data_IF_839609913331
#
_entry.id   IF_839609913331
#
_cell.length_a   1.000
_cell.length_b   1.000
_cell.length_c   1.000
_cell.angle_alpha   90.00
_cell.angle_beta   90.00
_cell.angle_gamma   90.00
#
_symmetry.space_group_name_H-M   'P 1'
#
loop_
_entity.id
_entity.type
_entity.pdbx_description
1 polymer ?
#
# COMPACT_ATOMS: atom_id res chain seq x y z
N UNK A 1 30.52 -27.49 -23.86
CA UNK A 1 28.96 -28.06 -24.22
C UNK A 1 28.90 -28.28 -22.31
N UNK A 2 29.84 -28.46 -21.70
CA UNK A 2 29.52 -28.56 -19.98
C UNK A 2 29.09 -27.80 -19.28
N UNK A 3 29.20 -26.60 -19.75
CA UNK A 3 29.19 -24.70 -19.16
C UNK A 3 27.29 -24.72 -18.57
N UNK A 4 26.80 -25.06 -19.74
CA UNK A 4 24.71 -25.74 -19.31
C UNK A 4 24.61 -25.77 -18.71
N UNK A 5 25.07 -27.26 -18.13
CA UNK A 5 24.27 -28.02 -16.71
C UNK A 5 24.22 -27.60 -15.46
N UNK A 6 25.55 -26.62 -15.50
CA UNK A 6 25.82 -26.00 -14.20
C UNK A 6 24.78 -25.05 -13.76
N UNK A 7 23.97 -24.12 -14.94
CA UNK A 7 23.21 -23.13 -14.46
C UNK A 7 21.72 -23.83 -13.82
N UNK A 8 20.99 -24.80 -14.82
CA UNK A 8 19.86 -25.31 -14.25
C UNK A 8 20.05 -25.94 -13.09
N UNK A 9 21.22 -26.58 -12.41
CA UNK A 9 21.04 -27.38 -10.77
C UNK A 9 20.93 -26.45 -10.02
N UNK A 10 21.21 -24.63 -9.98
CA UNK A 10 21.25 -23.98 -9.32
C UNK A 10 19.83 -23.32 -9.09
N UNK A 11 18.95 -23.06 -10.25
CA UNK A 11 17.90 -22.38 -10.91
C UNK A 11 16.68 -23.44 -9.57
N UNK A 12 16.74 -24.65 -10.12
CA UNK A 12 15.76 -26.14 -9.55
C UNK A 12 16.32 -25.49 -7.99
N UNK A 13 17.40 -26.01 -7.92
CA UNK A 13 17.84 -26.34 -6.47
C UNK A 13 16.81 -25.05 -5.52
N UNK A 14 17.17 -23.88 -6.26
CA UNK A 14 16.76 -22.53 -5.57
C UNK A 14 15.56 -23.14 -5.27
N UNK A 15 14.78 -22.91 -6.38
CA UNK A 15 12.76 -22.70 -6.56
C UNK A 15 12.61 -24.41 -5.49
N UNK A 16 13.17 -25.14 -4.99
CA UNK A 16 12.61 -26.37 -4.65
C UNK A 16 13.23 -25.91 -3.29
N UNK A 17 14.04 -25.35 -2.89
CA UNK A 17 14.46 -24.52 -1.08
C UNK A 17 13.20 -23.39 -1.00
N UNK A 18 13.02 -22.54 -2.03
CA UNK A 18 11.72 -21.45 -1.77
C UNK A 18 10.68 -22.55 -1.66
N UNK A 19 10.45 -23.45 -2.19
CA UNK A 19 8.98 -24.07 -2.66
C UNK A 19 8.91 -24.76 -0.98
N UNK A 20 10.05 -25.32 -0.50
CA UNK A 20 10.31 -25.86 1.00
C UNK A 20 9.71 -24.89 2.07
N UNK A 21 10.55 -23.54 2.29
CA UNK A 21 10.15 -22.68 2.77
C UNK A 21 9.31 -22.76 3.38
N UNK A 22 7.94 -22.18 1.97
CA UNK A 22 7.00 -21.95 1.76
C UNK A 22 6.26 -22.84 2.79
N UNK A 23 6.57 -23.91 2.53
CA UNK A 23 5.74 -25.52 2.53
C UNK A 23 5.69 -25.33 4.36
N UNK A 24 7.39 -25.36 4.87
CA UNK A 24 7.54 -25.03 6.28
C UNK A 24 6.99 -24.07 6.63
N UNK A 25 6.57 -23.07 6.15
CA UNK A 25 5.94 -21.63 6.97
C UNK A 25 4.34 -22.04 6.83
N UNK A 26 3.71 -22.44 5.68
CA UNK A 26 2.36 -22.82 5.61
C UNK A 26 2.51 -23.87 6.54
N UNK A 27 2.79 -25.18 7.31
CA UNK A 27 2.57 -26.19 8.15
C UNK A 27 2.84 -25.40 9.52
N UNK A 28 3.80 -24.30 9.39
CA UNK A 28 3.85 -23.84 10.71
C UNK A 28 2.68 -23.08 11.42
N UNK A 29 2.23 -21.95 10.49
CA UNK A 29 1.12 -21.06 10.61
C UNK A 29 -0.41 -21.92 10.91
N UNK A 30 -0.68 -23.52 9.70
CA UNK A 30 -1.30 -24.50 9.91
C UNK A 30 -1.51 -25.15 11.66
N UNK A 31 -0.51 -25.55 11.98
CA UNK A 31 -0.44 -26.17 12.78
C UNK A 31 0.13 -25.39 14.35
N UNK A 32 0.07 -24.29 14.41
CA UNK A 32 -0.02 -22.86 15.27
C UNK A 32 -1.29 -23.23 15.94
N UNK A 33 -2.28 -23.29 15.78
CA UNK A 33 -3.78 -23.55 16.76
C UNK A 33 -3.26 -24.48 17.67
N UNK A 34 -3.28 -25.39 17.53
CA UNK A 34 -3.07 -26.79 17.89
C UNK A 34 -1.81 -26.89 19.13
N UNK A 35 -0.84 -26.28 19.47
CA UNK A 35 0.26 -25.85 20.60
C UNK A 35 0.15 -24.27 21.43
N UNK A 36 -0.81 -23.42 20.82
CA UNK A 36 -0.82 -22.22 21.11
C UNK A 36 -2.35 -21.86 22.49
N UNK A 37 -2.02 -20.96 23.26
CA UNK A 37 -3.09 -20.80 24.03
C UNK A 37 -4.31 -19.54 23.49
N UNK A 38 -5.48 -19.90 23.52
CA UNK A 38 -6.67 -19.60 23.16
C UNK A 38 -6.04 -18.20 22.60
N UNK A 39 -5.41 -17.25 23.82
CA UNK A 39 -5.87 -15.71 23.27
C UNK A 39 -3.98 -15.45 22.14
N UNK A 40 -3.24 -15.83 22.10
CA UNK A 40 -2.36 -16.42 20.88
C UNK A 40 -2.38 -16.72 19.87
N UNK A 41 -3.77 -18.06 19.70
CA UNK A 41 -4.91 -18.20 18.67
C UNK A 41 -5.19 -16.78 18.54
N UNK A 42 -6.02 -16.50 19.20
CA UNK A 42 -6.77 -14.94 18.45
C UNK A 42 -5.79 -13.61 18.12
N UNK A 43 -4.52 -13.51 18.94
CA UNK A 43 -3.67 -12.68 18.73
C UNK A 43 -2.85 -13.02 16.98
N UNK A 44 -2.98 -14.21 16.76
CA UNK A 44 -2.37 -14.55 15.49
C UNK A 44 -3.83 -14.36 14.32
N UNK A 45 -4.88 -14.86 14.58
CA UNK A 45 -5.86 -14.29 13.77
C UNK A 45 -6.52 -12.69 13.77
N UNK A 46 -5.73 -11.70 14.53
CA UNK A 46 -6.07 -10.81 14.28
C UNK A 46 -4.75 -10.34 13.26
N UNK A 47 -3.89 -10.92 13.76
CA UNK A 47 -2.49 -10.44 12.24
C UNK A 47 -3.02 -11.34 11.17
N UNK A 48 -3.38 -12.05 10.79
CA UNK A 48 -3.99 -12.68 9.50
C UNK A 48 -5.15 -11.55 8.79
N UNK A 49 -6.43 -11.23 9.95
CA UNK A 49 -7.63 -10.14 9.37
C UNK A 49 -6.42 -8.58 8.87
N UNK A 50 -5.78 -8.19 9.78
CA UNK A 50 -4.85 -6.92 9.23
C UNK A 50 -3.95 -7.20 8.17
N UNK A 51 -3.68 -8.46 7.75
CA UNK A 51 -2.85 -8.81 6.80
C UNK A 51 -3.58 -8.76 5.55
N UNK A 52 -4.82 -9.03 5.53
CA UNK A 52 -6.02 -8.37 4.57
C UNK A 52 -6.55 -7.45 3.97
N UNK A 53 -6.60 -6.33 5.09
CA UNK A 53 -7.01 -5.26 4.76
C UNK A 53 -5.44 -4.24 4.96
N UNK A 54 -3.97 -4.84 5.15
CA UNK A 54 -3.06 -4.00 4.36
C UNK A 54 -2.82 -4.50 3.13
N UNK A 55 -2.70 -5.92 2.63
CA UNK A 55 -2.64 -6.16 1.67
C UNK A 55 -4.01 -5.46 0.35
N UNK A 56 -5.04 -4.82 0.66
CA UNK A 56 -5.76 -3.98 -0.15
C UNK A 56 -4.91 -2.42 -0.06
N UNK A 57 -4.22 -1.97 0.88
CA UNK A 57 -3.80 -1.19 1.27
C UNK A 57 -2.48 -0.75 0.59
N UNK A 58 -1.74 -1.83 0.33
CA UNK A 58 -0.48 -2.01 -0.14
C UNK A 58 -0.89 -2.44 -2.02
N UNK A 59 -1.70 -3.00 -2.38
CA UNK A 59 -1.99 -2.72 -3.69
C UNK A 59 -2.46 -0.81 -3.79
N UNK A 60 -3.36 -0.51 -3.30
CA UNK A 60 -3.15 0.99 -3.59
C UNK A 60 -1.97 2.14 -3.29
N UNK A 61 -1.59 2.17 -2.36
CA UNK A 61 -0.60 3.10 -2.27
C UNK A 61 0.87 2.20 -2.42
N UNK A 62 1.24 0.69 -1.92
CA UNK A 62 2.54 0.18 -2.59
C UNK A 62 2.61 -0.22 -4.08
N UNK A 63 1.43 -0.16 -4.49
CA UNK A 63 1.96 -0.87 -6.01
C UNK A 63 0.93 0.45 -6.97
N UNK A 64 -0.16 0.98 -6.70
CA UNK A 64 -0.57 2.26 -7.38
C UNK A 64 -0.05 3.60 -7.21
N UNK A 65 0.79 3.69 -5.73
CA UNK A 65 1.37 5.17 -5.86
C UNK A 65 0.16 6.37 -5.25
N UNK A 66 -0.75 5.60 -5.12
CA UNK A 66 -1.96 6.49 -4.22
C UNK A 66 -2.00 6.63 -3.15
N UNK A 67 -1.78 7.84 -2.36
CA UNK A 67 -2.15 7.56 -0.96
C UNK A 67 -3.67 7.97 -0.09
N UNK A 68 -4.09 6.68 0.38
CA UNK A 68 -5.52 6.67 1.04
C UNK A 68 -5.65 6.92 2.75
N UNK A 69 -6.22 8.08 3.01
CA UNK A 69 -6.22 7.44 4.67
C UNK A 69 -7.69 7.23 4.53
N UNK A 70 -8.20 6.73 4.09
CA UNK A 70 -9.70 6.16 3.86
C UNK A 70 -9.67 4.79 3.95
N UNK A 71 -9.16 4.06 4.45
CA UNK A 71 -8.56 2.29 4.46
C UNK A 71 -10.01 2.13 5.69
N UNK A 72 -9.64 2.64 7.13
CA UNK A 72 -10.43 2.60 7.87
C UNK A 72 -11.84 2.94 7.56
N UNK A 73 -12.27 3.43 6.61
CA UNK A 73 -14.23 3.47 6.59
C UNK A 73 -13.88 2.50 5.98
N UNK A 74 -13.54 2.27 4.97
CA UNK A 74 -13.67 1.02 3.85
C UNK A 74 -14.16 -0.60 4.59
N UNK A 75 -12.96 -0.72 5.61
CA UNK A 75 -13.10 -1.67 6.77
C UNK A 75 -14.27 -1.40 7.52
N UNK A 76 -14.54 -0.34 8.07
CA UNK A 76 -16.00 0.04 8.62
C UNK A 76 -17.20 -0.29 7.77
N UNK A 77 -17.06 -0.34 6.62
CA UNK A 77 -17.84 -0.45 5.77
C UNK A 77 -18.77 -2.16 5.48
N UNK A 78 -17.72 -2.87 5.47
CA UNK A 78 -17.60 -4.31 5.91
C UNK A 78 -18.36 -4.96 6.76
N UNK A 79 -17.56 -4.62 7.77
CA UNK A 79 -17.81 -4.53 9.34
C UNK A 79 -19.37 -4.74 9.72
N UNK A 80 -19.93 -3.52 8.75
CA UNK A 80 -21.09 -3.20 9.44
C UNK A 80 -22.57 -3.87 8.34
N UNK A 81 -21.98 -4.04 7.35
CA UNK A 81 -22.02 -4.85 6.36
C UNK A 81 -22.09 -6.32 6.48
N UNK A 82 -21.40 -6.81 7.26
CA UNK A 82 -21.42 -8.07 7.60
C UNK A 82 -22.58 -8.08 8.99
N UNK A 83 -22.06 -7.00 9.87
CA UNK A 83 -22.92 -6.92 11.35
C UNK A 83 -24.47 -6.76 11.08
N UNK A 84 -24.97 -6.02 10.04
CA UNK A 84 -26.24 -6.05 9.91
C UNK A 84 -27.10 -7.04 9.08
N UNK A 85 -26.27 -8.16 8.13
CA UNK A 85 -26.82 -9.08 8.02
C UNK A 85 -26.80 -10.36 8.86
N UNK A 86 -25.71 -10.13 9.61
CA UNK A 86 -25.86 -11.22 10.24
C UNK A 86 -27.32 -11.16 11.87
N UNK A 87 -27.39 -9.67 12.44
CA UNK A 87 -28.32 -9.05 13.00
C UNK A 87 -29.49 -9.05 12.86
N UNK A 88 -29.77 -8.86 11.85
CA UNK A 88 -31.22 -8.53 11.51
C UNK A 88 -31.45 -9.41 10.61
N UNK A 89 -31.20 -10.43 9.17
CA UNK A 89 -31.31 -11.03 8.46
C UNK A 89 -30.95 -12.21 8.74
N UNK A 90 -29.88 -12.60 9.80
CA UNK A 90 -30.12 -14.16 10.08
C UNK A 90 -29.18 -15.22 8.68
N UNK A 91 -28.59 -14.04 8.17
CA UNK A 91 -28.21 -14.98 7.12
C UNK A 91 -26.80 -15.61 7.51
N UNK A 92 -26.07 -16.46 7.06
CA UNK A 92 -25.31 -17.75 6.98
C UNK A 92 -23.83 -16.87 7.00
N UNK A 93 -23.24 -16.71 8.02
CA UNK A 93 -21.64 -15.82 7.90
C UNK A 93 -21.44 -15.84 6.55
N UNK A 94 -21.28 -17.19 6.14
CA UNK A 94 -20.46 -16.74 4.82
C UNK A 94 -21.06 -16.71 3.29
N UNK A 95 -22.33 -16.03 3.21
CA UNK A 95 -23.24 -15.28 2.69
C UNK A 95 -22.71 -13.97 3.04
N UNK A 96 -22.39 -13.11 4.40
CA UNK A 96 -22.14 -11.90 4.34
C UNK A 96 -20.28 -11.46 3.56
N UNK A 97 -19.60 -12.24 3.42
CA UNK A 97 -17.84 -11.90 2.79
C UNK A 97 -18.43 -11.85 1.46
N UNK A 98 -19.45 -12.64 0.32
CA UNK A 98 -19.47 -11.84 -0.70
C UNK A 98 -19.69 -10.14 -0.70
N UNK A 99 -20.96 -10.17 -0.15
CA UNK A 99 -22.04 -8.74 -0.35
C UNK A 99 -20.85 -8.04 0.32
N UNK A 100 -19.92 -8.28 1.18
CA UNK A 100 -19.39 -7.20 2.36
C UNK A 100 -17.96 -6.85 0.67
N UNK A 101 -17.55 -8.28 0.49
CA UNK A 101 -16.64 -7.80 -0.94
C UNK A 101 -16.90 -7.33 -2.12
N UNK A 102 -18.39 -6.98 -2.49
CA UNK A 102 -19.00 -6.65 -3.81
C UNK A 102 -19.41 -5.11 -3.25
N UNK A 103 -19.92 -4.85 -1.92
CA UNK A 103 -20.51 -3.87 -1.91
C UNK A 103 -19.32 -2.99 -1.67
N UNK A 104 -18.02 -3.22 -0.76
CA UNK A 104 -16.55 -2.39 -0.16
C UNK A 104 -16.38 -2.41 -2.19
N UNK A 105 -16.32 -2.80 -3.06
CA UNK A 105 -15.56 -2.91 -4.28
C UNK A 105 -16.30 -1.91 -5.04
N UNK A 106 -17.86 -2.05 -5.31
CA UNK A 106 -18.47 -0.82 -5.61
C UNK A 106 -18.28 0.57 -5.10
N UNK A 107 -18.45 0.46 -3.71
CA UNK A 107 -17.85 2.04 -2.77
C UNK A 107 -16.66 2.45 -3.40
N UNK A 108 -15.60 1.25 -3.89
CA UNK A 108 -14.21 2.08 -4.12
C UNK A 108 -14.42 2.30 -5.75
N UNK A 109 -14.70 2.09 -6.46
CA UNK A 109 -15.41 2.40 -7.50
C UNK A 109 -15.83 3.32 -7.75
N UNK A 110 -16.66 3.79 -6.64
CA UNK A 110 -17.09 5.62 -6.42
C UNK A 110 -16.21 6.31 -6.42
N UNK A 111 -15.20 5.81 -5.27
CA UNK A 111 -14.17 6.41 -4.57
C UNK A 111 -13.15 6.97 -6.13
N UNK A 112 -13.65 5.32 -6.58
CA UNK A 112 -11.99 5.94 -7.74
C UNK A 112 -12.26 6.61 -8.74
N UNK A 113 -13.48 7.37 -8.51
CA UNK A 113 -13.84 8.58 -9.77
C UNK A 113 -12.84 9.82 -9.00
N UNK A 114 -13.35 10.09 -8.24
CA UNK A 114 -12.23 11.43 -7.71
C UNK A 114 -11.01 11.14 -7.14
N UNK A 115 -10.88 9.76 -7.42
CA UNK A 115 -9.30 9.54 -7.20
C UNK A 115 -8.25 9.67 -8.84
N UNK A 116 -9.07 10.25 -10.17
CA UNK A 116 -8.90 10.89 -11.05
C UNK A 116 -8.42 12.26 -11.24
N UNK A 117 -9.27 12.76 -10.60
CA UNK A 117 -9.39 14.65 -10.36
C UNK A 117 -8.14 14.84 -9.15
N UNK A 118 -7.88 14.41 -7.90
CA UNK A 118 -7.00 14.75 -7.46
C UNK A 118 -5.80 13.37 -7.28
N UNK A 119 -4.71 14.67 -6.99
CA UNK A 119 -3.28 13.90 -7.00
C UNK A 119 -2.91 13.77 -6.01
N UNK A 120 -1.97 13.06 -5.34
CA UNK A 120 -1.22 13.03 -4.09
C UNK A 120 -1.77 13.69 -2.90
N UNK A 121 -1.50 14.91 -2.25
CA UNK A 121 -1.83 15.02 -1.01
C UNK A 121 -3.54 15.09 -0.67
N UNK A 122 -4.05 15.48 -1.99
CA UNK A 122 -5.53 15.77 -2.07
C UNK A 122 -6.20 14.87 -1.92
N UNK A 123 -5.70 13.61 -2.52
CA UNK A 123 -7.00 12.33 -2.25
C UNK A 123 -6.41 11.63 -1.30
N UNK A 124 -5.30 12.00 -0.42
CA UNK A 124 -5.16 11.44 1.28
C UNK A 124 -6.45 12.23 1.94
N UNK A 125 -5.85 13.82 1.73
CA UNK A 125 -7.33 14.81 1.99
C UNK A 125 -8.65 14.22 2.43
N UNK A 126 -9.09 14.19 0.52
CA UNK A 126 -10.61 13.91 0.75
C UNK A 126 -11.26 12.30 1.55
N UNK A 127 -9.97 11.40 1.15
CA UNK A 127 -10.04 9.97 1.92
C UNK A 127 -10.10 10.13 3.26
N UNK A 128 -9.40 11.06 3.92
CA UNK A 128 -9.41 10.84 5.50
C UNK A 128 -10.76 11.78 5.78
N UNK A 129 -11.48 12.67 4.81
CA UNK A 129 -12.55 13.70 5.14
C UNK A 129 -13.45 12.32 5.24
N UNK A 130 -13.46 11.07 4.26
CA UNK A 130 -14.31 9.88 4.63
C UNK A 130 -14.47 9.44 5.69
N UNK A 131 -13.08 9.14 6.65
CA UNK A 131 -12.75 8.41 7.47
C UNK A 131 -13.22 9.30 8.80
N UNK A 132 -13.35 10.07 8.70
CA UNK A 132 -13.52 10.93 9.97
C UNK A 132 -15.19 11.30 9.71
N UNK A 133 -15.52 11.22 8.62
CA UNK A 133 -17.39 11.24 8.54
C UNK A 133 -18.06 10.27 8.77
N UNK A 134 -17.41 9.01 8.67
CA UNK A 134 -18.62 7.51 8.14
C UNK A 134 -18.78 7.33 9.75
N UNK A 135 -17.90 7.42 10.90
CA UNK A 135 -18.45 7.22 12.36
C UNK A 135 -19.99 8.15 12.75
N UNK A 136 -19.86 9.59 12.95
CA UNK A 136 -21.19 10.38 12.58
C UNK A 136 -22.31 9.84 11.81
N UNK A 137 -22.25 9.36 10.75
CA UNK A 137 -23.31 8.85 10.22
C UNK A 137 -23.43 7.90 10.48
N UNK A 138 -22.81 6.41 10.67
CA UNK A 138 -23.07 5.25 11.07
C UNK A 138 -24.04 5.81 12.47
N UNK A 139 -23.52 6.84 13.12
CA UNK A 139 -24.45 7.06 14.80
C UNK A 139 -25.83 7.72 14.30
N UNK A 140 -25.95 8.23 13.27
CA UNK A 140 -27.60 8.89 12.63
C UNK A 140 -27.77 7.63 12.18
N UNK A 141 -27.40 6.24 11.65
CA UNK A 141 -28.06 5.32 10.54
C UNK A 141 -28.53 4.34 12.10
N UNK A 142 -28.86 5.08 12.93
CA UNK A 142 -29.61 4.10 14.37
C UNK A 142 -30.59 3.03 13.88
N UNK A 143 -31.59 3.41 12.73
CA UNK A 143 -32.24 1.71 12.58
C UNK A 143 -31.63 1.00 12.18
N UNK A 144 -30.19 0.86 11.65
CA UNK A 144 -29.99 0.04 10.69
C UNK A 144 -28.78 -0.62 11.61
N UNK A 145 -27.71 0.54 11.78
CA UNK A 145 -26.76 0.08 12.33
C UNK A 145 -26.75 0.00 14.12
N UNK A 146 -27.48 0.33 14.91
CA UNK A 146 -27.92 0.72 16.45
C UNK A 146 -26.84 1.68 16.75
N UNK A 147 -26.66 2.76 15.91
CA UNK A 147 -26.24 4.19 16.40
C UNK A 147 -25.30 3.68 17.56
N UNK A 148 -24.90 4.56 18.76
CA UNK A 148 -24.04 4.18 19.22
C UNK A 148 -23.35 3.63 19.94
N UNK A 149 -24.59 2.34 20.44
CA UNK A 149 -24.29 1.27 21.03
C UNK A 149 -23.47 0.37 20.11
N UNK A 150 -23.88 0.66 18.66
CA UNK A 150 -23.21 -0.62 17.91
C UNK A 150 -24.41 -1.70 17.39
N UNK A 151 -23.75 -2.64 17.34
CA UNK A 151 -23.99 -4.05 16.93
C UNK A 151 -23.05 -4.97 17.71
N UNK A 152 -24.48 -6.05 18.66
CA UNK A 152 -23.44 -7.29 18.88
C UNK A 152 -23.91 -8.54 17.92
N UNK A 153 -22.84 -9.59 17.34
CA UNK A 153 -23.35 -10.60 16.68
C UNK A 153 -23.06 -11.68 17.17
N UNK A 154 -23.55 -13.15 16.52
CA UNK A 154 -22.71 -14.33 17.50
C UNK A 154 -21.45 -15.01 16.12
N UNK A 155 -20.62 -15.11 17.42
CA UNK A 155 -19.28 -15.48 16.50
C UNK A 155 -19.93 -16.65 15.60
N UNK A 156 -18.42 -16.47 14.85
CA UNK A 156 -18.40 -18.21 14.30
C UNK A 156 -17.98 -19.31 14.66
N UNK A 157 -19.91 -20.35 15.23
CA UNK A 157 -19.91 -21.43 15.40
C UNK A 157 -18.71 -22.35 14.64
N UNK A 158 -18.10 -23.41 15.41
CA UNK A 158 -17.80 -24.45 14.65
C UNK A 158 -19.07 -25.31 14.76
N UNK A 159 -19.09 -26.17 13.46
CA UNK A 159 -19.73 -26.77 13.07
C UNK A 159 -19.68 -28.29 14.00
N UNK A 160 -20.57 -29.19 14.23
CA UNK A 160 -20.46 -29.92 15.72
C UNK A 160 -19.90 -31.28 14.81
N UNK A 161 -19.41 -31.39 13.91
CA UNK A 161 -18.84 -32.45 13.41
C UNK A 161 -17.44 -32.39 13.05
N UNK A 162 -16.76 -31.05 13.06
CA UNK A 162 -15.58 -30.56 13.23
C UNK A 162 -14.69 -30.80 14.49
N UNK A 163 -15.08 -31.15 15.87
CA UNK A 163 -14.11 -31.13 17.10
C UNK A 163 -13.36 -29.93 17.38
N UNK A 164 -13.27 -29.13 16.86
CA UNK A 164 -12.18 -27.91 17.39
C UNK A 164 -13.12 -26.95 18.12
N UNK A 165 -11.98 -26.08 18.88
CA UNK A 165 -12.50 -24.69 19.56
C UNK A 165 -13.22 -24.03 18.93
N UNK A 166 -13.79 -23.20 19.04
CA UNK A 166 -14.30 -21.89 18.15
C UNK A 166 -13.46 -20.78 17.88
N UNK A 167 -12.26 -20.37 18.89
CA UNK A 167 -11.04 -19.47 18.31
C UNK A 167 -10.06 -20.55 17.39
N UNK A 168 -9.92 -21.55 17.21
CA UNK A 168 -9.35 -22.64 16.21
C UNK A 168 -10.51 -22.66 15.06
N UNK A 169 -11.45 -23.06 14.95
CA UNK A 169 -12.26 -22.85 13.70
C UNK A 169 -12.30 -21.33 13.14
N UNK A 170 -12.53 -20.44 13.89
CA UNK A 170 -11.91 -19.07 13.44
C UNK A 170 -10.95 -18.41 13.02
N UNK A 171 -9.63 -19.18 13.98
CA UNK A 171 -8.54 -19.10 12.77
C UNK A 171 -8.40 -19.47 11.62
N UNK A 172 -8.87 -21.06 11.58
CA UNK A 172 -8.64 -21.46 10.06
C UNK A 172 -9.52 -21.19 9.09
N UNK A 173 -10.84 -20.58 9.13
CA UNK A 173 -11.51 -19.70 8.46
C UNK A 173 -10.69 -18.54 7.90
N UNK A 174 -10.32 -17.63 8.84
CA UNK A 174 -9.65 -16.49 8.77
C UNK A 174 -8.60 -16.71 7.91
N UNK A 175 -7.39 -18.09 8.20
CA UNK A 175 -6.56 -18.41 7.81
C UNK A 175 -6.91 -18.10 5.97
N UNK A 176 -7.99 -19.09 5.85
CA UNK A 176 -8.82 -19.67 4.46
C UNK A 176 -8.75 -18.78 3.61
N UNK A 177 -9.51 -17.54 4.22
CA UNK A 177 -10.04 -16.30 3.62
C UNK A 177 -9.08 -15.46 2.92
N UNK A 178 -7.64 -15.39 4.21
CA UNK A 178 -6.44 -14.57 4.31
C UNK A 178 -5.62 -14.97 3.02
N UNK A 179 -5.29 -16.15 2.96
CA UNK A 179 -4.69 -17.18 2.03
C UNK A 179 -5.09 -16.67 0.12
N UNK A 180 -6.81 -17.08 0.20
CA UNK A 180 -7.14 -16.32 -0.68
C UNK A 180 -7.62 -15.03 -1.22
N UNK A 181 -6.79 -14.35 -0.24
CA UNK A 181 -6.87 -12.78 -0.55
C UNK A 181 -5.51 -12.76 -0.73
N UNK A 182 -4.59 -12.89 -0.04
CA UNK A 182 -3.14 -12.86 -0.55
C UNK A 182 -2.48 -13.54 -1.83
N UNK A 183 -3.05 -14.81 -2.24
CA UNK A 183 -3.21 -15.61 -3.42
C UNK A 183 -3.74 -14.49 -4.80
N UNK A 184 -5.07 -13.91 -4.16
CA UNK A 184 -5.51 -12.94 -5.52
C UNK A 184 -5.06 -11.72 -5.33
N UNK A 185 -4.65 -11.42 -4.32
CA UNK A 185 -3.55 -10.17 -4.98
C UNK A 185 -2.31 -10.23 -5.00
N UNK A 186 -1.34 -11.40 -4.83
CA UNK A 186 -0.30 -12.03 -5.68
C UNK A 186 -0.37 -12.28 -7.24
N UNK A 187 -1.63 -12.65 -7.83
CA UNK A 187 -1.76 -12.67 -8.92
C UNK A 187 -2.24 -11.26 -9.92
N UNK A 188 -3.13 -10.61 -8.93
CA UNK A 188 -3.59 -9.21 -9.83
C UNK A 188 -2.39 -8.67 -10.05
N UNK A 189 -1.49 -8.88 -9.03
CA UNK A 189 0.35 -7.76 -8.72
C UNK A 189 1.07 -8.70 -10.34
N UNK A 190 0.94 -9.95 -10.53
CA UNK A 190 1.37 -10.79 -11.71
C UNK A 190 0.98 -10.27 -12.78
N UNK A 191 -0.38 -9.72 -13.28
CA UNK A 191 -1.30 -9.73 -14.30
C UNK A 191 -0.62 -8.89 -14.87
N UNK A 192 -1.25 -8.45 -16.26
CA UNK A 192 -1.67 -6.93 -16.89
C UNK A 192 -1.69 -5.61 -16.04
N UNK A 193 -2.85 -5.92 -15.47
CA UNK A 193 -3.02 -4.76 -14.14
C UNK A 193 -1.98 -4.25 -13.14
N UNK A 194 -1.61 -5.55 -12.85
CA UNK A 194 -0.22 -5.30 -11.53
C UNK A 194 0.66 -4.77 -12.10
N UNK A 195 0.82 -4.93 -13.44
CA UNK A 195 2.41 -4.25 -14.59
C UNK A 195 2.10 -2.82 -14.98
N UNK A 196 0.47 -2.48 -15.41
CA UNK A 196 0.10 -1.07 -15.28
C UNK A 196 0.04 -0.32 -14.08
N UNK A 197 -0.19 -0.80 -13.18
CA UNK A 197 -0.24 -0.18 -12.07
C UNK A 197 1.38 0.69 -11.55
N UNK A 198 1.85 -0.42 -11.75
CA UNK A 198 3.51 0.02 -11.17
C UNK A 198 4.05 1.39 -12.23
N UNK A 199 3.83 0.90 -13.77
CA UNK A 199 4.28 1.59 -14.75
C UNK A 199 3.45 3.05 -14.26
N UNK A 200 2.16 3.32 -13.85
CA UNK A 200 1.74 4.66 -13.44
C UNK A 200 2.37 4.81 -12.00
N UNK A 201 2.30 4.42 -11.63
CA UNK A 201 3.22 4.83 -9.71
C UNK A 201 4.32 5.71 -10.70
N UNK A 202 5.27 5.06 -11.42
CA UNK A 202 6.93 5.32 -11.80
C UNK A 202 6.75 6.54 -12.20
N UNK A 203 6.06 6.44 -13.50
CA UNK A 203 5.67 7.74 -14.10
C UNK A 203 4.43 7.94 -14.74
N UNK A 204 3.17 8.37 -14.38
CA UNK A 204 1.92 8.64 -14.87
C UNK A 204 2.17 9.33 -16.65
N UNK A 205 2.97 10.62 -16.66
CA UNK A 205 2.72 10.54 -18.18
C UNK A 205 3.26 9.45 -19.21
N UNK A 206 4.56 9.00 -18.85
CA UNK A 206 5.31 7.76 -19.85
C UNK A 206 4.24 6.59 -19.55
N UNK A 207 3.64 6.76 -18.61
CA UNK A 207 2.50 5.13 -18.95
C UNK A 207 1.60 5.70 -19.98
N UNK A 208 0.95 6.92 -19.86
CA UNK A 208 -0.08 7.29 -20.85
C UNK A 208 0.79 7.01 -21.82
N UNK A 209 1.78 7.69 -22.58
CA UNK A 209 2.25 7.80 -24.01
C UNK A 209 2.44 6.64 -24.37
N UNK A 210 2.96 5.14 -23.42
CA UNK A 210 2.80 3.63 -23.76
C UNK A 210 1.17 3.25 -23.88
N UNK A 211 0.32 3.87 -23.72
CA UNK A 211 -0.92 3.30 -23.88
C UNK A 211 -1.67 2.99 -23.16
N UNK A 212 -1.33 2.98 -21.91
CA UNK A 212 -1.63 2.99 -20.57
C UNK A 212 -2.99 3.96 -20.09
N UNK A 213 -3.99 3.29 -19.94
CA UNK A 213 -5.61 4.33 -19.52
C UNK A 213 -5.33 4.40 -18.03
N UNK A 214 -4.79 5.32 -17.56
CA UNK A 214 -4.43 5.99 -16.40
C UNK A 214 -5.99 5.98 -15.35
N UNK A 215 -7.24 6.07 -15.74
CA UNK A 215 -8.20 6.19 -15.27
C UNK A 215 -8.71 4.80 -14.51
N UNK A 216 -8.65 4.20 -15.81
CA UNK A 216 -9.36 2.79 -15.35
C UNK A 216 -8.29 1.86 -14.33
N UNK A 217 -6.89 2.14 -14.20
CA UNK A 217 -6.00 1.42 -13.52
C UNK A 217 -6.16 1.97 -12.01
N UNK A 218 -6.52 3.28 -12.08
CA UNK A 218 -6.55 3.95 -10.85
C UNK A 218 -7.73 3.81 -9.87
N UNK A 219 -9.01 3.61 -10.96
CA UNK A 219 -10.31 3.78 -10.17
C UNK A 219 -10.31 1.91 -9.80
N UNK A 220 -9.98 0.98 -10.50
CA UNK A 220 -9.87 -0.25 -10.40
C UNK A 220 -8.45 -0.93 -9.19
N UNK A 221 -7.44 0.21 -9.25
CA UNK A 221 -7.13 -0.27 -7.78
C UNK A 221 -7.41 0.12 -6.75
N UNK A 222 -8.26 1.10 -6.71
CA UNK A 222 -8.89 1.85 -5.81
C UNK A 222 -10.04 0.91 -5.35
N UNK A 223 -10.83 0.19 -6.24
CA UNK A 223 -11.74 -0.89 -6.03
C UNK A 223 -11.71 -2.21 -5.24
N UNK A 224 -10.66 -2.93 -5.91
CA UNK A 224 -9.65 -4.34 -5.07
C UNK A 224 -9.69 -3.84 -4.06
N UNK A 225 -8.53 -2.35 -3.40
CA UNK A 225 -8.16 -1.70 -2.63
C UNK A 225 -9.71 -2.03 -1.13
N UNK A 226 -10.46 -1.10 -1.69
CA UNK A 226 -11.67 -0.85 -0.52
C UNK A 226 -12.45 -2.23 -0.60
N UNK A 227 -12.50 -3.29 -1.39
CA UNK A 227 -13.08 -4.77 -1.40
C UNK A 227 -11.99 -5.86 -0.36
N UNK A 228 -10.53 -5.90 -0.02
CA UNK A 228 -9.98 -6.35 0.66
C UNK A 228 -10.03 -5.62 2.17
N UNK A 229 -10.18 -4.12 2.19
CA UNK A 229 -10.88 -3.45 3.54
C UNK A 229 -12.07 -4.44 3.83
N UNK A 230 -13.26 -4.07 2.80
CA UNK A 230 -14.53 -4.76 3.40
C UNK A 230 -14.34 -6.12 3.71
N UNK A 231 -13.53 -6.66 3.25
CA UNK A 231 -13.29 -8.45 3.68
C UNK A 231 -12.78 -8.84 4.86
N UNK A 232 -11.18 -7.50 5.35
CA UNK A 232 -10.96 -7.47 6.74
C UNK A 232 -11.86 -7.33 7.38
N UNK A 233 -13.17 -6.41 7.28
CA UNK A 233 -14.59 -5.88 8.13
C UNK A 233 -14.87 -7.14 8.13
N UNK A 234 -15.44 -7.77 7.26
CA UNK A 234 -16.53 -8.85 7.61
C UNK A 234 -15.66 -10.05 8.37
N UNK A 235 -14.51 -10.01 8.37
CA UNK A 235 -13.65 -10.71 9.52
C UNK A 235 -13.26 -10.48 10.87
N UNK A 236 -13.39 -8.84 11.05
CA UNK A 236 -13.11 -8.75 12.32
C UNK A 236 -14.85 -8.64 12.81
N UNK A 237 -15.91 -8.43 12.83
CA UNK A 237 -17.48 -8.96 12.69
C UNK A 237 -17.08 -10.46 13.40
N UNK A 238 -16.59 -11.20 12.65
CA UNK A 238 -17.16 -12.74 13.01
C UNK A 238 -15.71 -13.25 14.26
N UNK A 239 -14.49 -12.41 14.27
CA UNK A 239 -13.78 -12.76 15.35
C UNK A 239 -13.77 -12.21 16.42
N UNK A 240 -14.52 -10.71 16.59
CA UNK A 240 -15.18 -9.76 17.67
C UNK A 240 -16.40 -10.32 18.03
N UNK A 241 -17.20 -10.46 17.37
CA UNK A 241 -18.94 -10.43 17.33
C UNK A 241 -19.86 -9.06 18.08
N UNK A 242 -18.48 -7.46 18.09
CA UNK A 242 -18.95 -6.76 18.58
C UNK A 242 -18.54 -5.75 17.69
N UNK A 243 -19.29 -4.57 16.70
CA UNK A 243 -19.05 -3.57 15.89
C UNK A 243 -19.81 -2.53 16.57
N UNK A 244 -19.23 -1.10 17.17
CA UNK A 244 -19.17 -0.17 17.52
C UNK A 244 -18.42 1.21 16.61
N UNK A 245 -19.28 2.06 16.18
CA UNK A 245 -18.72 3.06 15.64
C UNK A 245 -17.08 3.60 15.35
N UNK A 246 -16.86 4.00 16.96
CA UNK A 246 -15.79 4.31 17.67
C UNK A 246 -14.64 3.67 17.02
N UNK A 247 -14.74 2.46 17.06
CA UNK A 247 -13.78 1.65 16.45
C UNK A 247 -12.95 1.36 15.62
N UNK A 248 -13.40 1.99 14.27
CA UNK A 248 -13.22 2.52 12.66
C UNK A 248 -12.95 4.48 12.53
N UNK A 249 -12.43 4.73 13.71
CA UNK A 249 -12.14 6.19 13.41
C UNK A 249 -11.08 6.29 12.51
N UNK A 250 -10.88 7.55 12.21
CA UNK A 250 -9.83 7.90 11.24
C UNK A 250 -8.24 7.50 11.95
N UNK A 251 -7.88 7.00 12.94
CA UNK A 251 -6.65 6.78 13.90
C UNK A 251 -6.91 5.10 13.61
N UNK A 252 -7.77 4.39 12.69
CA UNK A 252 -7.48 3.09 12.20
C UNK A 252 -7.20 3.09 10.85
N UNK A 253 -7.22 4.35 10.09
CA UNK A 253 -6.42 4.62 8.85
C UNK A 253 -5.15 4.71 9.04
N UNK A 254 -5.09 5.45 10.01
CA UNK A 254 -3.51 5.87 10.34
C UNK A 254 -2.67 4.77 10.97
N UNK A 255 -2.86 4.01 11.45
CA UNK A 255 -1.89 3.12 11.82
C UNK A 255 -2.17 1.95 10.87
N UNK A 256 -3.40 1.42 10.08
CA UNK A 256 -2.76 0.55 8.96
C UNK A 256 -1.77 1.36 8.21
N UNK A 257 -1.96 2.42 7.79
CA UNK A 257 -0.74 3.00 6.88
C UNK A 257 0.18 3.19 7.60
N UNK A 258 0.42 3.69 8.97
CA UNK A 258 2.04 3.29 9.60
C UNK A 258 2.66 1.96 9.30
N UNK A 259 1.40 1.02 9.48
CA UNK A 259 1.82 -0.47 9.90
C UNK A 259 2.24 -1.11 8.04
N UNK A 260 1.66 -0.77 7.41
CA UNK A 260 1.89 -0.83 5.51
C UNK A 260 3.61 -0.22 5.48
N UNK A 261 3.92 1.23 6.02
CA UNK A 261 5.05 1.48 5.51
C UNK A 261 6.11 0.78 7.13
N UNK A 262 5.71 0.41 7.64
CA UNK A 262 6.70 -0.32 8.73
C UNK A 262 6.78 -1.82 8.42
N UNK A 263 5.30 -2.66 7.46
CA UNK A 263 5.71 -4.00 6.95
C UNK A 263 6.82 -3.93 5.86
N UNK A 264 6.32 -2.84 4.96
CA UNK A 264 7.65 -2.52 3.75
C UNK A 264 6.21 -2.07 2.16
N UNK A 265 6.36 -0.99 1.56
CA UNK A 265 5.27 -0.52 0.82
C UNK A 265 5.79 -1.15 -0.48
N UNK A 266 5.08 -1.61 -1.41
CA UNK A 266 5.45 -2.32 -2.41
C UNK A 266 5.86 -4.24 -2.31
N UNK A 267 5.84 -4.50 -0.94
CA UNK A 267 6.23 -5.96 -0.82
C UNK A 267 4.83 -6.50 -0.53
N UNK A 268 5.58 -7.94 -1.42
CA UNK A 268 3.95 -8.98 -1.33
C UNK A 268 4.20 -9.53 0.34
N UNK A 269 5.22 -9.75 0.91
CA UNK A 269 5.09 -10.19 2.19
C UNK A 269 4.84 -8.41 3.56
N UNK A 270 4.89 -7.72 3.17
CA UNK A 270 4.62 -6.55 3.84
C UNK A 270 3.57 -6.83 4.68
N UNK A 271 2.30 -6.73 4.11
CA UNK A 271 1.03 -6.96 4.74
C UNK A 271 0.70 -7.70 5.62
N UNK A 272 1.63 -8.72 5.80
CA UNK A 272 1.98 -9.79 6.90
C UNK A 272 2.65 -9.38 8.35
N UNK A 273 3.72 -8.94 7.98
CA UNK A 273 4.91 -8.10 8.89
C UNK A 273 3.90 -6.62 9.66
N UNK A 274 3.09 -6.18 8.98
CA UNK A 274 2.30 -5.04 9.01
C UNK A 274 1.10 -5.62 10.25
N UNK A 275 0.46 -6.70 10.03
CA UNK A 275 -0.43 -7.76 10.43
C UNK A 275 0.25 -7.53 12.08
N UNK A 276 0.98 -8.37 12.11
CA UNK A 276 2.01 -8.43 13.44
C UNK A 276 2.18 -7.23 14.20
N UNK A 277 2.43 -6.35 13.21
CA UNK A 277 3.62 -4.61 13.55
C UNK A 277 2.16 -4.26 14.58
N UNK A 278 0.45 -4.06 13.88
CA UNK A 278 -0.57 -4.06 14.36
C UNK A 278 -1.01 -4.52 15.81
N UNK A 279 -0.55 -5.77 15.99
CA UNK A 279 -1.02 -6.51 16.68
C UNK A 279 -0.75 -6.87 18.65
N UNK A 280 0.72 -7.28 17.92
CA UNK A 280 2.20 -7.18 19.00
C UNK A 280 2.85 -6.04 19.50
N UNK A 281 2.79 -4.76 18.71
CA UNK A 281 3.44 -3.84 19.38
C UNK A 281 2.88 -2.30 20.20
N UNK A 282 1.14 -2.61 20.01
CA UNK A 282 0.69 -2.54 21.24
C UNK A 282 0.72 -3.30 22.60
N UNK A 283 0.66 -4.45 22.40
CA UNK A 283 0.44 -4.89 23.64
C UNK A 283 2.07 -4.80 24.16
N UNK A 284 3.17 -5.02 23.53
CA UNK A 284 4.55 -4.54 23.87
C UNK A 284 4.59 -3.47 24.67
N UNK A 285 3.68 -2.36 24.10
CA UNK A 285 4.19 -1.11 25.00
C UNK A 285 2.90 -1.07 25.75
N UNK A 286 1.96 -1.33 26.18
CA UNK A 286 0.97 -1.58 27.09
C UNK A 286 2.00 -2.64 28.66
N UNK A 287 2.78 -3.35 27.91
CA UNK A 287 3.88 -4.47 28.99
C UNK A 287 4.74 -3.30 29.50
N UNK A 288 5.44 -2.21 28.95
CA UNK A 288 6.39 -1.25 28.91
C UNK A 288 5.86 0.20 30.01
N UNK A 289 4.59 0.85 29.49
CA UNK A 289 4.38 1.65 30.17
C UNK A 289 3.28 2.05 29.80
N UNK A 290 2.36 1.63 30.84
CA UNK A 290 0.73 1.45 31.04
C UNK A 290 0.29 3.12 31.06
N UNK A 291 1.45 4.09 31.33
CA UNK A 291 0.85 5.29 30.99
C UNK A 291 1.13 6.35 29.80
N UNK A 292 1.55 5.65 29.08
CA UNK A 292 1.32 6.25 27.62
C UNK A 292 1.86 5.39 26.67
N UNK A 293 1.30 4.19 26.44
CA UNK A 293 1.10 3.08 25.22
C UNK A 293 1.10 3.89 23.55
N UNK A 294 0.69 4.92 23.31
CA UNK A 294 0.84 5.66 21.97
C UNK A 294 1.97 6.32 21.67
N UNK A 295 2.33 6.87 22.13
CA UNK A 295 3.96 7.60 22.83
C UNK A 295 4.77 6.31 22.35
N UNK A 296 5.46 5.00 23.21
CA UNK A 296 5.96 4.08 22.44
C UNK A 296 5.57 3.65 21.19
N UNK A 297 4.64 3.64 21.06
CA UNK A 297 4.12 3.13 19.56
C UNK A 297 4.80 4.27 18.54
N UNK A 298 4.57 5.62 18.98
CA UNK A 298 4.71 6.65 18.06
C UNK A 298 6.43 6.67 17.83
N UNK A 299 6.87 6.54 18.78
CA UNK A 299 8.33 6.52 18.90
C UNK A 299 9.04 5.28 18.12
N UNK A 300 8.49 3.73 18.22
CA UNK A 300 8.78 2.19 17.74
C UNK A 300 8.50 3.02 16.01
N UNK A 301 7.53 3.36 15.37
CA UNK A 301 7.31 3.34 14.05
C UNK A 301 8.22 4.32 13.70
N UNK A 302 8.68 5.33 14.53
CA UNK A 302 10.30 6.51 13.74
C UNK A 302 11.07 5.33 14.14
N UNK A 303 11.91 4.87 14.90
CA UNK A 303 12.46 3.70 14.97
C UNK A 303 13.00 2.65 13.85
N UNK A 304 11.77 2.30 13.92
CA UNK A 304 11.69 0.92 12.47
C UNK A 304 11.76 2.10 10.75
N UNK A 305 11.38 3.03 10.76
CA UNK A 305 11.54 3.71 9.89
C UNK A 305 12.90 4.03 9.71
N UNK A 306 13.69 4.88 10.52
CA UNK A 306 14.68 5.03 10.42
C UNK A 306 15.80 3.46 10.32
N UNK A 307 16.03 2.53 10.88
CA UNK A 307 16.78 1.07 10.65
C UNK A 307 16.60 0.92 9.55
N UNK A 308 14.71 0.69 9.17
CA UNK A 308 14.40 0.00 7.70
C UNK A 308 13.56 1.03 6.75
N UNK A 309 14.35 1.72 6.28
CA UNK A 309 13.30 2.31 5.40
C UNK A 309 12.91 2.00 4.13
N UNK A 310 13.22 0.58 4.09
CA UNK A 310 12.63 -0.39 2.95
C UNK A 310 11.45 -0.94 3.73
N UNK A 311 11.18 -0.67 4.95
CA UNK A 311 9.99 -1.45 5.77
C UNK A 311 10.91 -2.80 6.27
N UNK A 312 10.17 -3.69 7.08
CA UNK A 312 10.74 -4.86 7.68
C UNK A 312 10.98 -6.13 6.38
N UNK A 313 9.76 -6.16 4.95
CA UNK A 313 9.87 -7.14 4.29
C UNK A 313 11.51 -7.35 3.58
N UNK A 314 12.09 -5.32 3.48
CA UNK A 314 13.52 -5.00 2.73
C UNK A 314 14.31 -5.78 3.13
N UNK A 315 14.69 -6.03 4.80
CA UNK A 315 15.60 -5.97 5.62
C UNK A 315 16.52 -7.64 4.90
N UNK A 316 15.80 -8.91 4.81
CA UNK A 316 16.53 -9.35 4.31
C UNK A 316 17.61 -9.49 3.01
N UNK A 317 16.55 -8.85 2.05
CA UNK A 317 17.38 -8.49 0.93
C UNK A 317 18.85 -7.51 0.91
N UNK A 318 18.20 -6.54 1.89
CA UNK A 318 19.48 -5.52 2.28
C UNK A 318 20.98 -5.98 2.98
N UNK A 319 20.74 -6.96 3.64
CA UNK A 319 21.20 -7.99 4.86
C UNK A 319 22.21 -9.16 3.33
N UNK A 320 21.54 -9.65 2.66
CA UNK A 320 21.97 -10.59 1.64
C UNK A 320 22.68 -9.81 0.32
N UNK A 321 22.00 -8.96 0.42
CA UNK A 321 22.94 -7.90 -1.13
C UNK A 321 24.06 -7.78 -0.21
N UNK A 322 24.22 -6.79 1.20
CA UNK A 322 25.57 -6.51 1.87
C UNK A 322 26.68 -7.57 2.08
N UNK A 323 25.96 -9.04 2.41
CA UNK A 323 27.20 -9.44 2.28
C UNK A 323 27.29 -10.11 1.38
N UNK A 324 26.57 -9.97 -0.32
CA UNK A 324 26.94 -10.61 -1.20
C UNK A 324 28.38 -9.48 -2.17
N UNK A 325 27.42 -8.62 -1.53
CA UNK A 325 28.98 -7.72 -2.43
C UNK A 325 30.30 -7.70 -2.10
N UNK A 326 30.96 -8.57 -2.98
CA UNK A 326 32.06 -8.63 -3.10
C UNK A 326 32.84 -7.53 -3.37
N UNK A 327 34.27 -6.83 -2.98
CA UNK A 327 34.38 -5.67 -3.73
C UNK A 327 34.71 -6.06 -5.06
N UNK A 328 34.22 -5.28 -6.19
CA UNK A 328 34.89 -5.79 -7.38
C UNK A 328 36.29 -4.32 -7.18
N UNK A 329 37.39 -5.80 -7.27
CA UNK A 329 38.59 -4.63 -7.09
C UNK A 329 38.80 -3.71 -8.32
N UNK A 330 39.06 -2.34 -7.70
CA UNK A 330 39.04 -1.30 -8.18
C UNK A 330 40.74 -2.01 -9.41
N UNK A 331 40.54 -2.37 -10.86
CA UNK A 331 41.31 -2.24 -11.64
C UNK A 331 42.17 -0.67 -11.63
N UNK A 332 43.55 -0.73 -10.80
CA UNK A 332 44.46 0.14 -10.59
C UNK A 332 44.60 1.84 -11.58
N UNK A 333 45.11 2.69 -10.69
CA UNK A 333 45.03 3.46 -12.29
C UNK A 333 46.73 2.85 -12.86
N UNK A 334 45.86 2.89 -14.39
CA UNK A 334 47.55 2.75 -15.42
C UNK A 334 48.06 3.90 -15.69
N UNK A 335 49.03 4.32 -14.55
CA UNK A 335 49.95 5.54 -15.10
C UNK A 335 50.62 5.54 -16.07
N UNK A 336 50.53 6.21 -17.31
CA UNK A 336 51.54 7.18 -16.91
C UNK A 336 52.13 6.20 -19.24
N UNK A 337 51.65 6.60 -20.16
CA UNK A 337 52.33 7.51 -21.06
C UNK A 337 51.84 8.17 -21.87
N UNK A 338 52.40 9.89 -21.96
CA UNK A 338 52.02 10.58 -22.72
C UNK A 338 52.41 10.57 -24.19
N UNK A 339 51.83 9.77 -25.25
CA UNK A 339 52.08 10.28 -26.66
C UNK A 339 51.71 10.88 -27.02
N UNK A 340 52.26 11.69 -27.79
CA UNK A 340 52.24 13.34 -28.51
C UNK A 340 51.21 13.22 -29.75
N UNK A 341 50.94 14.37 -29.98
CA UNK A 341 50.32 14.44 -30.70
C UNK A 341 50.59 15.52 -31.97
N UNK A 342 50.54 14.61 -32.89
CA UNK A 342 51.24 15.06 -34.64
C UNK A 342 49.93 15.84 -35.34
N UNK A 343 50.22 16.22 -36.23
CA UNK A 343 49.59 17.34 -37.07
C UNK A 343 48.39 18.56 -37.36
N UNK A 344 48.88 19.62 -36.79
CA UNK A 344 48.76 20.88 -37.10
C UNK A 344 49.62 21.01 -38.28
N UNK A 345 49.56 20.87 -39.65
CA UNK A 345 49.71 21.28 -40.23
C UNK A 345 49.44 20.88 -42.23
N UNK A 346 48.10 21.89 -42.68
CA UNK A 346 48.68 21.69 -44.35
C UNK A 346 47.23 22.34 -44.71
N UNK A 347 47.74 23.28 -44.30
CA UNK A 347 46.12 24.15 -45.49
C UNK A 347 46.79 24.29 -47.10
N UNK A 348 46.20 24.35 -48.54
CA UNK A 348 46.06 24.99 -49.78
C UNK A 348 45.10 25.23 -50.24
N UNK A 349 44.77 26.58 -49.57
CA UNK A 349 44.14 27.51 -50.68
C UNK A 349 42.97 27.04 -51.91
N UNK A 350 42.25 27.47 -51.74
CA UNK A 350 41.28 28.16 -52.94
C UNK A 350 40.96 29.45 -53.45
N UNK A 351 41.18 30.44 -53.45
CA UNK A 351 40.13 32.13 -54.09
C UNK A 351 39.69 31.47 -54.90
N UNK A 352 38.68 31.98 -55.28
CA UNK A 352 37.83 33.29 -55.38
C UNK A 352 36.40 33.48 -55.57
N UNK A 353 36.29 34.81 -55.20
CA UNK A 353 34.64 35.29 -55.62
C UNK A 353 34.21 36.26 -54.16
N UNK A 354 34.74 37.71 -54.05
CA UNK A 354 33.70 38.31 -53.92
C UNK A 354 32.46 38.19 -53.38
N UNK A 355 31.81 39.25 -52.71
CA UNK A 355 32.05 40.58 -52.23
C UNK A 355 30.93 40.98 -50.88
N UNK A 356 30.98 42.19 -50.02
CA UNK A 356 32.26 43.14 -49.96
C UNK A 356 31.82 43.52 -48.35
N UNK A 357 32.70 44.30 -48.28
CA UNK A 357 32.21 45.49 -47.16
C UNK A 357 31.44 45.44 -45.51
N UNK A 358 31.87 45.59 -44.32
CA UNK A 358 31.72 45.67 -42.90
C UNK A 358 30.77 46.88 -42.89
N UNK A 359 30.70 47.80 -41.69
CA UNK A 359 30.36 46.70 -40.19
C UNK A 359 29.66 47.07 -39.19
N UNK A 360 29.17 46.58 -38.09
CA UNK A 360 28.56 46.52 -37.01
C UNK A 360 29.05 48.54 -36.46
N UNK A 361 28.23 48.71 -35.73
CA UNK A 361 27.63 48.46 -34.08
C UNK A 361 26.63 48.94 -33.11
N UNK A 362 26.27 48.52 -32.20
CA UNK A 362 26.20 49.22 -30.79
C UNK A 362 24.46 49.53 -30.47
N UNK A 363 24.65 50.05 -29.90
CA UNK A 363 22.61 50.41 -28.98
C UNK A 363 23.70 51.54 -28.19
N UNK A 364 21.96 52.80 -27.70
CA UNK A 364 21.97 53.46 -26.34
C UNK A 364 20.58 53.51 -26.10
N UNK A 365 20.47 54.15 -24.52
CA UNK A 365 19.65 54.10 -24.19
C UNK A 365 18.98 55.60 -23.88
N UNK A 366 17.83 55.85 -23.24
CA UNK A 366 16.85 56.80 -22.77
C UNK A 366 16.22 57.38 -23.89
N UNK A 367 14.77 57.62 -23.50
CA UNK A 367 14.19 58.80 -23.30
C UNK A 367 13.00 58.62 -22.15
N UNK A 368 12.44 59.82 -21.10
CA UNK A 368 11.44 59.58 -20.16
C UNK A 368 10.16 60.89 -20.71
N UNK A 369 9.61 60.27 -19.67
CA UNK A 369 8.24 61.66 -19.70
C UNK A 369 7.44 62.14 -21.36
N UNK A 370 6.29 61.64 -20.76
CA UNK A 370 5.06 62.16 -20.80
C UNK A 370 4.01 61.63 -20.67
N UNK A 371 3.46 61.91 -19.24
CA UNK A 371 1.54 61.53 -18.62
C UNK A 371 0.71 62.17 -19.23
N UNK A 372 -0.60 61.43 -18.96
CA UNK A 372 -1.61 60.52 -18.74
C UNK A 372 -3.22 60.88 -19.42
N UNK A 373 -3.42 59.71 -19.67
CA UNK A 373 -4.78 59.71 -20.03
C UNK A 373 -5.82 58.26 -19.00
N UNK A 374 -6.54 59.24 -18.37
CA UNK A 374 -8.27 57.84 -18.18
C UNK A 374 -8.42 56.62 -17.62
N UNK A 375 -8.81 56.84 -16.72
CA UNK A 375 -9.26 55.44 -15.99
C UNK A 375 -10.79 55.87 -15.34
N UNK A 376 -11.83 55.09 -15.54
CA UNK A 376 -13.03 55.33 -14.84
C UNK A 376 -13.42 54.02 -13.73
N UNK A 377 -14.74 54.72 -12.66
CA UNK A 377 -13.83 54.28 -11.49
C UNK A 377 -14.51 52.65 -10.65
N UNK A 378 -14.15 52.83 -9.94
CA UNK A 378 -14.51 51.71 -8.51
C UNK A 378 -16.51 52.66 -7.75
N UNK A 379 -17.49 51.85 -8.15
CA UNK A 379 -18.61 51.83 -7.26
C UNK A 379 -18.56 51.04 -6.01
N UNK A 380 -18.51 51.90 -4.98
CA UNK A 380 -18.77 51.44 -3.39
C UNK A 380 -20.42 50.92 -3.67
N UNK A 381 -21.09 49.63 -2.01
CA UNK A 381 -21.32 49.74 -1.57
C UNK A 381 -22.56 48.77 -1.98
N UNK A 382 -23.02 47.59 -1.89
CA UNK A 382 -24.41 47.25 -0.71
C UNK A 382 -22.99 46.47 0.45
#
# INVERSE_FOLDING_TARGET
MSTISGAFGTERARRLRAALITAVVAAVVVYAPFYLAPFQVFQLTMVLLYAVALAGLNLLVGFGGQISLGHGAFFAAGAYTAAVMLDRYGTGHLATLPVAAAGCFLLGLGFGVPALRLRGLHLALVTLSFAVFLPPLLKRLEPVTGGSMGLTVNKLEPPAWSGLAEDQWTYFVVLAVAAVALLLARNLLGSRVGRALRAVRDNESAAEVMGVRLSLHKTLAFAWSSMFAGVAGCLYTWVIGFVSPDSFGFVLSITLLAALVVGGLGSLYGPLLGGAFVMYVPSLSQDISEAAPGVVFGLLIITVMFVAPTGLAGLPVRVLGAVTRRPLRTAGPSDGTPEADPATEAEPRSRTGSAASAPLPAADPSVADAEPVGAPPRTEKE
#
